data_IF_108004306296
#
_entry.id   IF_108004306296
#
_cell.length_a   1.000
_cell.length_b   1.000
_cell.length_c   1.000
_cell.angle_alpha   90.00
_cell.angle_beta   90.00
_cell.angle_gamma   90.00
#
_symmetry.space_group_name_H-M   'P 1'
#
loop_
_entity.id
_entity.type
_entity.pdbx_description
1 polymer ?
#
# COMPACT_ATOMS: atom_id res chain seq x y z
N UNK A 1 -14.19 51.27 -14.53
CA UNK A 1 -14.76 50.07 -14.71
C UNK A 1 -16.02 49.47 -14.29
N UNK A 2 -16.93 48.52 -15.60
CA UNK A 2 -17.80 48.01 -16.01
C UNK A 2 -17.86 47.04 -14.54
N UNK A 3 -19.42 46.90 -14.34
CA UNK A 3 -19.63 45.82 -12.97
C UNK A 3 -19.62 44.11 -13.79
N UNK A 4 -20.06 44.22 -15.22
CA UNK A 4 -19.60 42.70 -16.02
C UNK A 4 -18.20 42.41 -15.95
N UNK A 5 -17.04 43.51 -15.87
CA UNK A 5 -15.87 42.94 -15.94
C UNK A 5 -15.29 42.53 -14.29
N UNK A 6 -16.14 43.03 -13.69
CA UNK A 6 -15.76 42.76 -12.35
C UNK A 6 -16.08 40.96 -11.88
N UNK A 7 -17.64 40.69 -12.25
CA UNK A 7 -17.82 39.62 -12.27
C UNK A 7 -17.62 38.31 -13.08
N UNK A 8 -17.07 38.80 -14.57
CA UNK A 8 -16.01 37.94 -15.31
C UNK A 8 -14.68 37.12 -14.71
N UNK A 9 -14.07 38.30 -13.79
CA UNK A 9 -12.83 38.05 -13.17
C UNK A 9 -12.71 37.08 -12.13
N UNK A 10 -14.32 37.37 -11.27
CA UNK A 10 -14.55 36.15 -10.08
C UNK A 10 -15.01 35.28 -10.65
N UNK A 11 -15.66 34.67 -11.72
CA UNK A 11 -15.90 33.70 -12.43
C UNK A 11 -14.88 32.84 -12.70
N UNK A 12 -13.82 33.37 -13.29
CA UNK A 12 -12.48 32.94 -13.62
C UNK A 12 -11.85 32.57 -12.91
N UNK A 13 -11.50 33.48 -11.31
CA UNK A 13 -10.98 33.04 -10.60
C UNK A 13 -11.61 32.00 -9.69
N UNK A 14 -12.69 31.68 -9.95
CA UNK A 14 -13.30 30.95 -9.04
C UNK A 14 -13.06 28.91 -9.50
N UNK A 15 -13.18 29.23 -11.02
CA UNK A 15 -12.87 28.31 -12.19
C UNK A 15 -11.11 27.86 -11.95
N UNK A 16 -10.12 28.70 -11.65
CA UNK A 16 -8.95 28.17 -11.87
C UNK A 16 -8.82 27.29 -10.10
N UNK A 17 -8.99 28.10 -9.00
CA UNK A 17 -9.40 26.93 -7.84
C UNK A 17 -9.69 26.08 -7.80
N UNK A 18 -11.11 25.68 -8.36
CA UNK A 18 -11.58 24.66 -8.34
C UNK A 18 -10.35 23.29 -9.44
N UNK A 19 -9.91 24.20 -10.35
CA UNK A 19 -8.80 22.95 -11.09
C UNK A 19 -7.72 22.60 -10.39
N UNK A 20 -7.01 23.55 -9.50
CA UNK A 20 -5.94 23.52 -8.27
C UNK A 20 -6.11 22.15 -7.41
N UNK A 21 -7.82 22.48 -6.48
CA UNK A 21 -7.99 21.61 -5.60
C UNK A 21 -8.66 20.04 -5.94
N UNK A 22 -8.57 19.94 -7.71
CA UNK A 22 -8.90 18.51 -8.28
C UNK A 22 -7.53 18.15 -8.62
N UNK A 23 -6.53 18.70 -8.64
CA UNK A 23 -4.93 18.15 -9.35
C UNK A 23 -3.87 18.21 -7.63
N UNK A 24 -5.00 18.22 -6.95
CA UNK A 24 -3.55 17.65 -5.32
C UNK A 24 -3.77 16.10 -5.34
N UNK A 25 -2.68 15.76 -6.19
CA UNK A 25 -2.79 14.24 -6.63
C UNK A 25 -2.44 13.68 -5.14
N UNK A 26 -3.05 13.11 -4.44
CA UNK A 26 -2.90 12.16 -3.10
C UNK A 26 -2.24 11.25 -3.40
N UNK A 27 -0.88 10.66 -3.97
CA UNK A 27 -0.40 9.99 -4.42
C UNK A 27 -0.06 8.67 -2.61
N UNK A 28 -0.38 7.63 -2.32
CA UNK A 28 0.16 7.34 -0.78
C UNK A 28 1.16 7.05 -1.03
N UNK A 29 2.59 7.25 0.10
CA UNK A 29 3.70 6.38 0.18
C UNK A 29 3.29 4.70 0.53
N UNK A 30 4.18 3.81 -0.23
CA UNK A 30 3.83 2.69 0.03
C UNK A 30 5.11 2.07 0.70
N UNK A 31 4.80 1.85 1.86
CA UNK A 31 6.53 1.04 2.71
C UNK A 31 6.06 -0.18 2.82
N UNK A 32 6.63 -1.44 1.76
CA UNK A 32 7.26 -2.78 1.55
C UNK A 32 7.31 -3.35 3.33
N UNK A 33 7.20 -4.07 4.43
CA UNK A 33 7.34 -4.15 5.25
C UNK A 33 7.71 -6.08 4.80
N UNK A 34 8.88 -6.62 5.01
CA UNK A 34 8.62 -7.99 4.72
C UNK A 34 9.70 -8.71 5.68
N UNK A 35 9.20 -9.78 6.51
CA UNK A 35 9.76 -10.84 7.60
C UNK A 35 10.21 -11.77 7.00
N UNK A 36 11.62 -12.00 6.89
CA UNK A 36 12.00 -13.47 6.27
C UNK A 36 12.06 -14.91 7.67
N UNK A 37 11.68 -16.02 6.65
CA UNK A 37 11.80 -17.49 7.09
C UNK A 37 10.13 -17.21 8.96
N UNK A 38 9.27 -16.69 8.34
CA UNK A 38 8.52 -16.63 9.71
C UNK A 38 6.97 -17.42 9.61
N UNK A 39 6.71 -17.68 11.06
CA UNK A 39 5.67 -18.17 10.46
C UNK A 39 4.21 -17.47 11.27
N UNK A 40 3.33 -18.21 11.48
CA UNK A 40 2.33 -17.82 12.30
C UNK A 40 2.60 -17.27 13.61
N UNK A 41 3.40 -17.08 14.12
CA UNK A 41 3.55 -16.56 15.46
C UNK A 41 3.14 -15.27 16.05
N UNK A 42 2.33 -14.46 15.79
CA UNK A 42 1.47 -13.32 15.83
C UNK A 42 0.35 -13.63 16.85
N UNK A 43 0.09 -12.66 17.46
CA UNK A 43 -1.17 -12.68 18.08
C UNK A 43 -2.23 -12.10 17.03
N UNK A 44 -2.11 -11.46 16.15
CA UNK A 44 -3.16 -11.24 14.82
C UNK A 44 -3.38 -12.40 14.23
N UNK A 45 -2.53 -13.68 14.87
CA UNK A 45 -3.15 -15.04 13.98
C UNK A 45 -3.70 -16.27 15.12
N UNK A 46 -3.33 -15.29 16.34
CA UNK A 46 -4.14 -16.07 17.85
C UNK A 46 -2.85 -16.97 18.59
N UNK A 47 -1.57 -16.28 18.00
CA UNK A 47 -0.68 -16.98 19.03
C UNK A 47 -0.36 -16.15 20.21
N UNK A 48 -0.16 -16.34 21.14
CA UNK A 48 0.11 -16.20 22.83
C UNK A 48 1.44 -15.89 23.44
N UNK A 49 2.33 -16.75 22.37
CA UNK A 49 3.82 -16.72 22.82
C UNK A 49 4.66 -15.45 22.15
N UNK A 50 4.55 -15.28 21.20
CA UNK A 50 5.65 -14.17 20.72
C UNK A 50 5.04 -12.51 21.87
N UNK A 51 5.80 -11.68 21.97
CA UNK A 51 5.26 -10.35 22.15
C UNK A 51 5.94 -9.07 21.52
N UNK A 52 4.64 -8.81 20.60
CA UNK A 52 5.03 -7.90 19.41
C UNK A 52 4.01 -6.76 19.67
N UNK A 53 4.23 -5.66 20.21
CA UNK A 53 3.75 -4.69 20.77
C UNK A 53 3.48 -3.68 19.62
N UNK A 54 4.04 -3.39 18.73
CA UNK A 54 4.34 -2.51 17.66
C UNK A 54 3.41 -3.38 16.39
N UNK A 55 3.66 -4.57 16.25
CA UNK A 55 3.01 -5.17 15.46
C UNK A 55 1.17 -5.62 15.48
N UNK A 56 1.00 -5.80 17.06
CA UNK A 56 -0.52 -5.66 17.52
C UNK A 56 -0.70 -4.79 17.43
N UNK A 57 -0.15 -3.33 17.39
CA UNK A 57 -0.56 -2.07 17.26
C UNK A 57 -1.14 -1.95 15.52
N UNK A 58 -0.47 -2.28 14.99
CA UNK A 58 -0.41 -1.84 13.42
C UNK A 58 -1.63 -2.92 12.66
N UNK A 59 -1.26 -4.31 13.36
CA UNK A 59 -3.13 -5.32 12.99
C UNK A 59 -4.30 -5.00 13.44
N UNK A 60 -4.46 -3.79 14.41
CA UNK A 60 -5.76 -3.57 14.84
C UNK A 60 -6.20 -2.25 13.99
N UNK A 61 -5.33 -1.01 13.04
CA UNK A 61 -5.40 -0.61 12.39
C UNK A 61 -4.90 -0.99 10.62
N UNK A 62 -5.17 -2.29 10.57
CA UNK A 62 -5.07 -2.88 9.04
C UNK A 62 -5.99 -4.25 8.51
N UNK A 63 -6.10 -4.50 7.34
CA UNK A 63 -6.43 -5.62 7.08
C UNK A 63 -5.95 -6.77 6.94
N UNK A 64 -6.46 -8.22 8.05
CA UNK A 64 -5.50 -9.24 7.79
C UNK A 64 -5.97 -10.31 7.18
N UNK A 65 -4.87 -11.07 6.39
CA UNK A 65 -4.96 -12.13 5.20
C UNK A 65 -4.56 -13.37 6.35
N UNK A 66 -5.62 -13.86 6.58
CA UNK A 66 -5.86 -15.40 7.35
C UNK A 66 -5.68 -16.47 6.17
N UNK A 67 -5.23 -16.39 4.78
CA UNK A 67 -5.48 -17.03 3.51
C UNK A 67 -4.34 -16.39 2.54
N UNK A 68 -3.26 -16.61 2.58
CA UNK A 68 -2.03 -15.83 2.11
C UNK A 68 -1.13 -16.81 2.05
N UNK A 69 -0.59 -17.08 0.68
CA UNK A 69 0.35 -18.52 0.57
C UNK A 69 1.83 -17.65 -0.42
N UNK A 70 2.75 -18.15 0.09
CA UNK A 70 3.86 -18.09 -0.98
C UNK A 70 3.71 -18.73 -2.36
N UNK A 71 4.32 -18.10 -3.32
CA UNK A 71 4.27 -19.44 -4.75
C UNK A 71 5.66 -20.29 -4.19
N UNK A 72 6.66 -20.28 -3.49
CA UNK A 72 7.55 -20.78 -3.06
C UNK A 72 8.13 -21.16 -1.63
N UNK A 73 8.61 -21.99 -1.10
CA UNK A 73 9.29 -22.22 -0.01
C UNK A 73 10.59 -21.90 0.20
N UNK A 74 11.36 -21.46 -1.10
CA UNK A 74 12.89 -21.07 -1.11
C UNK A 74 12.82 -19.35 -0.73
N UNK A 75 14.03 -18.68 -0.24
CA UNK A 75 14.13 -17.49 0.02
C UNK A 75 14.00 -16.49 -1.39
N UNK A 76 15.17 -17.13 -2.45
CA UNK A 76 15.37 -16.70 -3.57
C UNK A 76 13.63 -16.37 -4.55
N UNK A 77 13.10 -17.76 -5.06
CA UNK A 77 11.81 -17.76 -6.05
C UNK A 77 11.05 -17.13 -5.02
N UNK A 78 10.80 -16.86 -3.81
CA UNK A 78 9.32 -16.13 -3.20
C UNK A 78 10.17 -14.75 -3.18
N UNK A 79 10.99 -14.17 -2.73
CA UNK A 79 11.40 -13.31 -3.39
C UNK A 79 11.18 -12.08 -4.59
N UNK A 80 11.67 -13.01 -5.09
CA UNK A 80 11.88 -12.84 -7.39
C UNK A 80 10.10 -12.69 -7.50
N UNK A 81 9.07 -13.27 -6.80
CA UNK A 81 7.59 -13.34 -7.26
C UNK A 81 6.97 -12.41 -6.66
N UNK A 82 7.39 -11.71 -5.18
CA UNK A 82 6.75 -10.61 -4.74
C UNK A 82 7.49 -9.28 -5.42
N UNK A 83 8.61 -9.11 -6.18
CA UNK A 83 8.88 -8.42 -5.97
C UNK A 83 8.63 -8.21 -8.19
N UNK A 84 8.38 -9.31 -8.89
CA UNK A 84 8.19 -9.28 -10.03
C UNK A 84 6.71 -9.31 -10.12
N UNK A 85 5.72 -9.64 -9.18
CA UNK A 85 4.07 -10.28 -9.40
C UNK A 85 3.47 -11.30 -10.21
N UNK A 86 5.03 -12.47 -10.61
CA UNK A 86 5.33 -13.57 -11.12
C UNK A 86 5.57 -14.60 -11.00
N UNK A 87 4.79 -15.85 -11.17
CA UNK A 87 5.25 -17.17 -10.49
C UNK A 87 6.92 -17.40 -11.09
N UNK A 88 7.66 -18.50 -9.92
CA UNK A 88 8.60 -18.51 -10.43
C UNK A 88 8.98 -19.61 -11.95
N UNK A 89 8.11 -20.19 -12.04
CA UNK A 89 8.40 -20.85 -13.02
C UNK A 89 7.90 -20.13 -14.18
N UNK A 90 7.97 -19.09 -14.26
CA UNK A 90 7.23 -17.84 -15.26
C UNK A 90 8.82 -17.57 -15.49
N UNK A 91 9.38 -17.05 -14.68
CA UNK A 91 10.65 -16.46 -14.67
C UNK A 91 12.13 -16.92 -14.52
N UNK A 92 11.62 -18.26 -14.44
CA UNK A 92 13.41 -19.11 -14.40
C UNK A 92 13.79 -19.24 -12.67
N UNK A 93 13.29 -19.04 -11.89
CA UNK A 93 13.40 -18.67 -10.63
C UNK A 93 12.92 -19.66 -9.56
N UNK A 94 12.83 -21.03 -10.13
CA UNK A 94 12.01 -22.16 -9.24
C UNK A 94 13.56 -22.87 -8.73
N UNK A 95 14.42 -23.15 -9.58
CA UNK A 95 15.51 -23.81 -9.88
C UNK A 95 16.71 -23.80 -8.17
#
# INVERSE_FOLDING_TARGET
MNFHSIYRINTLFIFIISYSVMNSQNTPNILWLVCEDQSLFFSAYGDSTSHTPHLDTLANHSTIYTNCFTPSPVCSPSRSSIITGMYPTNIGTQN
#
